data_IF_641075223115
#
_entry.id   IF_641075223115
#
_cell.length_a   1.000
_cell.length_b   1.000
_cell.length_c   1.000
_cell.angle_alpha   90.00
_cell.angle_beta   90.00
_cell.angle_gamma   90.00
#
_symmetry.space_group_name_H-M   'P 1'
#
loop_
_entity.id
_entity.type
_entity.pdbx_description
1 polymer ?
#
# COMPACT_ATOMS: atom_id res chain seq x y z
N UNK A 1 22.15 17.44 19.02
CA UNK A 1 20.93 17.79 17.97
C UNK A 1 20.99 16.76 17.33
N UNK A 2 20.27 15.48 17.70
CA UNK A 2 20.26 14.52 16.60
C UNK A 2 19.06 14.33 15.61
N UNK A 3 19.05 14.64 14.39
CA UNK A 3 18.26 14.97 13.38
C UNK A 3 17.65 13.92 13.19
N UNK A 4 16.49 13.18 13.43
CA UNK A 4 15.68 12.39 13.29
C UNK A 4 15.77 11.96 11.87
N UNK A 5 16.31 11.43 11.01
CA UNK A 5 16.01 11.32 9.64
C UNK A 5 15.27 10.96 8.96
N UNK A 6 14.48 11.48 8.24
CA UNK A 6 12.97 11.12 7.59
C UNK A 6 13.22 9.81 7.02
N UNK A 7 13.22 8.74 7.62
CA UNK A 7 13.02 7.19 7.27
C UNK A 7 11.54 7.20 6.19
N UNK A 8 10.58 7.97 6.69
CA UNK A 8 9.73 7.61 5.94
C UNK A 8 9.00 8.98 5.28
N UNK A 9 9.65 9.48 4.26
CA UNK A 9 9.69 10.56 3.35
C UNK A 9 9.05 9.87 2.17
N UNK A 10 8.25 10.35 1.29
CA UNK A 10 7.76 9.79 0.15
C UNK A 10 7.37 10.54 -0.98
N UNK A 11 7.56 10.15 -1.70
CA UNK A 11 7.32 10.62 -3.35
C UNK A 11 6.20 10.21 -4.09
N UNK A 12 5.34 11.20 -4.56
CA UNK A 12 4.27 11.35 -5.72
C UNK A 12 5.11 10.74 -6.95
N UNK A 13 4.62 9.27 -7.91
CA UNK A 13 4.79 9.16 -9.24
C UNK A 13 3.62 9.78 -10.28
N UNK A 14 4.56 9.62 -11.16
CA UNK A 14 3.72 10.31 -12.44
C UNK A 14 1.80 9.69 -13.00
N UNK A 15 1.70 8.54 -12.01
CA UNK A 15 0.56 8.08 -12.29
C UNK A 15 -0.32 9.21 -11.16
N UNK A 16 0.25 9.08 -9.73
CA UNK A 16 -0.08 9.41 -8.79
C UNK A 16 -0.52 11.24 -9.02
N UNK A 17 0.10 11.99 -9.51
CA UNK A 17 0.45 13.32 -9.85
C UNK A 17 -1.15 13.16 -10.90
N UNK A 18 -1.23 12.42 -11.80
CA UNK A 18 -2.32 12.71 -12.40
C UNK A 18 -3.91 12.06 -11.50
N UNK A 19 -3.80 11.12 -10.66
CA UNK A 19 -4.99 11.14 -9.98
C UNK A 19 -5.28 12.07 -9.12
N UNK A 20 -3.98 12.84 -8.12
CA UNK A 20 -4.16 14.12 -7.26
C UNK A 20 -5.02 15.24 -8.31
N UNK A 21 -4.38 15.33 -9.90
CA UNK A 21 -5.00 16.53 -10.48
C UNK A 21 -6.16 16.15 -10.58
N UNK A 22 -6.93 15.05 -10.60
CA UNK A 22 -8.13 15.01 -11.23
C UNK A 22 -8.92 15.12 -10.07
N UNK A 23 -8.68 14.08 -9.20
CA UNK A 23 -9.20 14.36 -7.69
C UNK A 23 -9.86 15.72 -7.40
N UNK A 24 -8.70 16.44 -7.58
CA UNK A 24 -8.85 18.28 -7.25
C UNK A 24 -9.93 18.64 -8.47
N UNK A 25 -9.79 18.59 -9.12
CA UNK A 25 -10.62 18.74 -10.15
C UNK A 25 -12.02 18.43 -10.24
N UNK A 26 -12.31 17.64 -9.67
CA UNK A 26 -13.74 16.47 -9.30
C UNK A 26 -14.73 17.56 -8.05
N UNK A 27 -13.07 17.53 -7.36
CA UNK A 27 -13.74 18.84 -5.70
C UNK A 27 -13.83 19.86 -6.06
N UNK A 28 -15.20 20.43 -5.51
CA UNK A 28 -15.98 21.64 -5.41
C UNK A 28 -15.82 21.89 -3.76
N UNK A 29 -15.49 22.97 -3.76
CA UNK A 29 -15.84 23.96 -2.21
C UNK A 29 -16.99 24.22 -1.89
N UNK A 30 -17.32 24.99 -0.41
CA UNK A 30 -18.39 25.67 -0.44
C UNK A 30 -19.30 26.37 -1.47
N UNK A 31 -18.04 27.50 -2.11
CA UNK A 31 -18.03 28.57 -2.73
C UNK A 31 -18.84 27.70 -4.26
N UNK A 32 -18.66 26.39 -4.50
CA UNK A 32 -18.73 25.93 -5.67
C UNK A 32 -17.96 26.06 -6.72
N UNK A 33 -16.22 26.63 -6.30
CA UNK A 33 -15.09 26.84 -6.86
C UNK A 33 -14.39 25.60 -6.66
N UNK A 34 -13.37 24.98 -7.59
CA UNK A 34 -12.51 23.91 -7.55
C UNK A 34 -11.54 24.22 -6.67
N UNK A 35 -11.28 23.39 -5.12
CA UNK A 35 -10.55 23.47 -4.63
C UNK A 35 -9.23 24.20 -4.55
N UNK A 36 -8.58 24.65 -4.46
CA UNK A 36 -6.78 25.47 -4.72
C UNK A 36 -6.43 24.75 -4.01
N UNK A 37 -5.18 24.70 -3.92
CA UNK A 37 -3.69 24.53 -2.91
C UNK A 37 -4.00 24.59 -1.59
N UNK A 38 -4.32 26.06 -1.30
CA UNK A 38 -4.75 26.46 0.22
C UNK A 38 -6.10 25.47 1.18
N UNK A 39 -7.38 25.26 0.00
CA UNK A 39 -8.26 24.88 0.16
C UNK A 39 -7.74 23.16 1.02
N UNK A 40 -7.17 22.60 -0.01
CA UNK A 40 -6.27 21.20 0.41
C UNK A 40 -5.43 21.12 1.58
N UNK A 41 -4.65 22.28 1.83
CA UNK A 41 -3.59 22.55 2.96
C UNK A 41 -4.56 22.47 4.41
N UNK A 42 -5.40 23.63 4.16
CA UNK A 42 -6.37 23.73 5.16
C UNK A 42 -7.49 22.12 5.63
N UNK A 43 -7.83 21.56 4.72
CA UNK A 43 -8.35 20.38 4.96
C UNK A 43 -7.88 19.17 5.22
N UNK A 44 -6.61 19.37 4.76
CA UNK A 44 -5.41 18.28 5.45
C UNK A 44 -4.57 19.04 7.02
N UNK A 45 -4.80 19.71 6.78
CA UNK A 45 -4.19 20.62 7.75
C UNK A 45 -2.42 20.36 8.17
N UNK A 46 -1.82 21.16 6.75
CA UNK A 46 -0.73 21.00 6.58
C UNK A 46 -0.51 22.46 5.99
N UNK A 47 0.65 22.72 5.50
CA UNK A 47 1.06 24.11 4.80
C UNK A 47 0.98 23.49 3.59
N UNK A 48 0.03 24.77 2.55
CA UNK A 48 0.44 24.89 1.07
C UNK A 48 2.00 24.69 0.40
N UNK A 49 3.08 24.97 0.74
CA UNK A 49 4.13 24.49 0.50
C UNK A 49 4.54 23.37 0.09
N UNK A 50 3.77 22.65 1.42
CA UNK A 50 3.84 21.34 1.52
C UNK A 50 3.01 20.33 0.09
N UNK A 51 1.59 20.67 0.31
CA UNK A 51 0.76 20.28 -1.08
C UNK A 51 1.25 20.45 -2.16
N UNK A 52 2.22 21.90 -2.32
CA UNK A 52 2.46 22.20 -4.05
C UNK A 52 3.87 21.34 -3.89
N UNK A 53 4.70 21.18 -2.50
CA UNK A 53 5.87 19.81 -3.34
C UNK A 53 5.51 18.41 -3.61
N UNK A 54 4.02 17.85 -2.73
CA UNK A 54 3.99 17.22 -3.18
C UNK A 54 2.88 16.50 -4.30
N UNK A 55 2.45 17.23 -5.22
CA UNK A 55 1.81 17.64 -6.50
C UNK A 55 2.54 17.79 -6.94
N UNK A 56 4.21 18.59 -7.13
CA UNK A 56 4.79 18.19 -8.00
C UNK A 56 5.38 17.36 -8.34
N UNK A 57 5.69 16.87 -7.03
CA UNK A 57 6.58 15.49 -6.99
C UNK A 57 8.07 15.99 -7.31
N UNK A 58 8.84 16.61 -6.93
CA UNK A 58 9.84 16.58 -7.62
C UNK A 58 11.08 16.76 -5.84
N UNK A 59 10.02 16.43 -4.74
CA UNK A 59 10.95 16.70 -3.36
C UNK A 59 10.17 15.73 -2.62
N UNK A 60 10.46 14.97 -1.55
CA UNK A 60 9.81 14.17 -0.52
C UNK A 60 9.42 14.92 0.30
N UNK A 61 8.44 14.07 0.59
CA UNK A 61 7.20 14.41 1.92
C UNK A 61 7.60 13.28 3.06
N UNK A 62 6.96 14.05 4.29
CA UNK A 62 6.46 13.47 5.05
C UNK A 62 5.61 12.54 4.97
N UNK A 63 4.98 11.25 5.28
CA UNK A 63 4.56 10.54 5.23
C UNK A 63 3.19 10.62 5.71
N UNK A 64 3.13 11.33 7.06
CA UNK A 64 1.85 11.42 7.57
C UNK A 64 1.53 12.86 7.19
N UNK A 65 2.41 13.86 6.37
CA UNK A 65 1.48 14.54 5.71
C UNK A 65 0.83 14.34 4.27
N UNK A 66 1.47 13.37 3.78
CA UNK A 66 1.54 12.78 2.30
C UNK A 66 -0.31 11.87 2.68
N UNK A 67 -0.05 11.13 3.81
CA UNK A 67 -1.58 10.65 3.37
C UNK A 67 -2.27 11.60 4.27
N UNK A 68 -2.12 12.47 4.66
CA UNK A 68 -3.36 13.90 5.44
C UNK A 68 -3.78 14.48 4.08
N UNK A 69 -3.00 14.81 3.11
CA UNK A 69 -3.44 15.00 1.81
C UNK A 69 -4.03 14.01 1.07
N UNK A 70 -3.54 12.88 0.90
CA UNK A 70 -4.47 11.83 0.15
C UNK A 70 -6.02 11.84 0.80
N UNK A 71 -6.23 11.07 2.40
CA UNK A 71 -7.09 11.45 2.77
C UNK A 71 -8.42 12.75 2.15
N UNK A 72 -7.41 13.86 2.51
CA UNK A 72 -8.70 15.16 1.93
C UNK A 72 -9.16 14.97 0.86
N UNK A 73 -8.72 14.58 -0.41
CA UNK A 73 -8.69 13.96 -1.59
C UNK A 73 -9.91 12.60 -1.42
N UNK A 74 -9.94 12.10 -0.39
CA UNK A 74 -10.28 10.67 -0.75
C UNK A 74 -9.59 10.59 -1.30
N UNK A 75 -8.38 9.78 -1.40
CA UNK A 75 -7.61 9.04 -2.03
C UNK A 75 -6.31 8.08 -0.78
N UNK A 76 -6.24 6.81 -1.39
CA UNK A 76 -5.26 6.10 -0.72
C UNK A 76 -4.15 6.45 -1.25
N UNK A 77 -3.05 6.75 -0.30
CA UNK A 77 -1.48 7.08 -0.47
C UNK A 77 -0.62 5.83 -0.81
N UNK A 78 -0.88 4.75 -1.26
CA UNK A 78 -0.30 3.79 -1.54
C UNK A 78 -0.29 3.54 -2.70
N UNK A 79 -1.51 4.56 -3.81
CA UNK A 79 -1.87 4.27 -4.87
C UNK A 79 -1.23 5.57 -5.62
N UNK A 80 -0.70 6.61 -5.19
CA UNK A 80 -0.11 7.55 -5.48
C UNK A 80 0.90 7.59 -5.55
N UNK A 81 2.20 7.17 -4.07
CA UNK A 81 3.50 6.45 -4.67
C UNK A 81 3.92 5.30 -5.00
N UNK A 82 5.02 5.05 -5.66
CA UNK A 82 5.40 3.24 -6.47
C UNK A 82 5.34 2.76 -4.62
N UNK A 83 4.95 1.75 -4.88
CA UNK A 83 5.09 0.64 -3.19
C UNK A 83 6.47 0.78 -3.17
N UNK A 84 7.03 1.06 -1.72
CA UNK A 84 8.27 0.95 -1.44
C UNK A 84 8.67 -0.72 -1.69
N UNK A 85 9.22 -1.54 -2.53
CA UNK A 85 9.73 -2.43 -3.09
C UNK A 85 9.78 -3.30 -1.82
N UNK A 86 8.72 -3.74 -1.53
CA UNK A 86 8.61 -4.87 -0.09
C UNK A 86 8.48 -6.68 -0.67
N UNK A 87 9.41 -7.04 -0.51
CA UNK A 87 9.64 -8.10 -1.15
C UNK A 87 8.82 -9.03 -2.01
N UNK A 88 8.89 -9.72 -2.98
CA UNK A 88 7.97 -10.18 -3.86
C UNK A 88 6.73 -10.84 -3.01
N UNK A 89 5.46 -10.57 -3.28
CA UNK A 89 4.17 -10.64 -2.54
C UNK A 89 3.93 -12.65 -3.19
N UNK A 90 5.10 -13.24 -2.51
CA UNK A 90 4.41 -14.86 -2.30
C UNK A 90 3.38 -15.07 -1.64
N UNK A 91 2.29 -14.65 -2.67
CA UNK A 91 0.58 -15.17 -2.11
C UNK A 91 -0.01 -14.89 -3.75
N UNK A 92 0.20 -15.91 -4.47
CA UNK A 92 -0.74 -16.79 -5.53
C UNK A 92 -0.06 -17.83 -5.85
N UNK A 93 -0.87 -18.98 -4.98
CA UNK A 93 -0.94 -20.41 -5.80
C UNK A 93 -0.20 -21.04 -4.29
N UNK A 94 -0.10 -21.00 -3.12
CA UNK A 94 -0.68 -22.18 -2.08
C UNK A 94 -1.48 -23.18 -2.79
N UNK A 95 -1.18 -24.25 -3.39
CA UNK A 95 -2.06 -25.14 -3.68
C UNK A 95 -1.59 -26.22 -2.36
N UNK A 96 -2.60 -26.06 -1.24
CA UNK A 96 -2.13 -27.52 -0.37
C UNK A 96 -2.51 -28.70 -0.96
N UNK A 97 -0.91 -29.29 -0.83
CA UNK A 97 -0.79 -30.72 -1.05
C UNK A 97 -2.01 -31.58 -0.65
N UNK A 98 -2.95 -32.38 -1.01
CA UNK A 98 -4.09 -33.12 -0.15
C UNK A 98 -3.27 -34.34 0.49
N UNK A 99 -3.11 -33.64 1.99
CA UNK A 99 -2.23 -34.69 3.04
C UNK A 99 -3.71 -35.76 3.10
N UNK A 100 -4.11 -36.46 1.71
CA UNK A 100 -4.71 -37.50 2.55
C UNK A 100 -4.49 -38.90 2.29
N UNK A 101 -3.85 -39.68 2.60
CA UNK A 101 -3.75 -41.13 3.28
C UNK A 101 -3.07 -41.63 4.18
N UNK A 102 -3.39 -41.34 5.38
CA UNK A 102 -2.99 -42.32 6.37
C UNK A 102 -3.92 -43.59 6.39
N UNK A 103 -3.15 -44.69 6.00
CA UNK A 103 -3.47 -46.27 6.15
C UNK A 103 -3.40 -47.06 5.17
N UNK A 104 -2.13 -47.69 4.65
CA UNK A 104 -2.12 -48.91 4.50
C UNK A 104 -1.39 -49.71 5.60
N UNK A 105 -1.60 -50.19 6.36
CA UNK A 105 -0.74 -51.93 7.31
C UNK A 105 -0.46 -52.69 6.09
N UNK A 106 0.84 -52.83 6.27
CA UNK A 106 1.46 -53.70 5.37
C UNK A 106 0.64 -55.23 5.78
N UNK A 107 0.32 -56.36 4.83
CA UNK A 107 0.35 -57.43 5.21
C UNK A 107 1.17 -58.23 5.58
N UNK A 108 1.17 -58.58 7.02
CA UNK A 108 2.29 -59.51 7.80
C UNK A 108 2.79 -61.05 7.10
N UNK A 109 3.64 -61.08 6.35
CA UNK A 109 4.24 -61.93 5.93
C UNK A 109 4.72 -62.78 6.58
N UNK A 110 4.36 -63.60 7.93
CA UNK A 110 5.29 -64.20 8.32
C UNK A 110 4.79 -65.91 8.48
N UNK A 111 5.40 -66.41 7.89
CA UNK A 111 5.54 -67.85 7.37
C UNK A 111 5.65 -68.61 9.00
N UNK A 112 4.73 -69.46 9.28
CA UNK A 112 4.64 -70.24 10.19
C UNK A 112 4.52 -72.42 9.72
N UNK A 113 5.84 -72.37 10.22
CA UNK A 113 5.90 -73.84 9.30
C UNK A 113 5.79 -74.71 10.67
N UNK A 114 4.60 -75.51 10.50
CA UNK A 114 3.77 -76.72 11.39
C UNK A 114 3.42 -77.53 10.32
N UNK A 115 3.62 -78.60 10.51
CA UNK A 115 3.10 -79.82 9.99
C UNK A 115 3.69 -80.05 8.78
N UNK A 116 4.19 -81.31 8.44
CA UNK A 116 4.36 -82.12 8.15
C UNK A 116 5.87 -83.39 8.74
#
# INVERSE_FOLDING_TARGET
MSESRNRDSVRVNQAGKQKLTKAKAGKRNHLGRVWSYADIASAAGVSEKTVKRFFGGKEDVDRCSAEAIARALNLNLAELIDPPVAAPSDGAGKMPTPQSAGKMPTPQSGINWHEI
#
